data_IF_499259895536
#
_entry.id   IF_499259895536
#
_cell.length_a   1.000
_cell.length_b   1.000
_cell.length_c   1.000
_cell.angle_alpha   90.00
_cell.angle_beta   90.00
_cell.angle_gamma   90.00
#
_symmetry.space_group_name_H-M   'P 1'
#
loop_
_entity.id
_entity.type
_entity.pdbx_description
1 polymer ?
#
# COMPACT_ATOMS: atom_id res chain seq x y z
N UNK A 1 -23.53 1.22 -3.07
CA UNK A 1 -21.74 1.50 -2.57
C UNK A 1 -22.02 1.77 -1.27
N UNK A 2 -21.94 2.26 0.32
CA UNK A 2 -21.41 2.57 1.17
C UNK A 2 -21.96 1.33 1.97
N UNK A 3 -22.56 0.38 1.59
CA UNK A 3 -23.08 -0.70 2.74
C UNK A 3 -21.84 -1.69 2.77
N UNK A 4 -20.43 -1.80 1.53
CA UNK A 4 -19.22 -2.65 1.39
C UNK A 4 -18.50 -2.56 2.28
N UNK A 5 -18.07 -1.60 2.04
CA UNK A 5 -16.43 -1.10 2.91
C UNK A 5 -16.97 -1.44 4.99
N UNK A 6 -18.02 -1.69 4.84
CA UNK A 6 -18.82 -1.37 6.59
C UNK A 6 -18.87 -2.66 6.59
N UNK A 7 -20.01 -3.49 5.87
CA UNK A 7 -19.81 -4.65 5.71
C UNK A 7 -18.36 -5.95 6.01
N UNK A 8 -17.33 -5.57 5.39
CA UNK A 8 -16.43 -6.22 4.90
C UNK A 8 -15.46 -6.40 6.44
N UNK A 9 -15.65 -5.02 6.71
CA UNK A 9 -14.94 -4.85 8.75
C UNK A 9 -16.46 -5.51 9.52
N UNK A 10 -17.19 -5.33 9.20
CA UNK A 10 -18.81 -5.83 9.96
C UNK A 10 -18.78 -7.79 9.90
N UNK A 11 -18.16 -8.09 8.70
CA UNK A 11 -18.42 -9.64 9.08
C UNK A 11 -17.25 -10.31 9.24
N UNK A 12 -15.46 -9.66 9.06
CA UNK A 12 -14.35 -9.87 9.71
C UNK A 12 -14.61 -9.61 10.92
N UNK A 13 -15.32 -9.02 11.83
CA UNK A 13 -15.54 -8.77 13.47
C UNK A 13 -16.76 -9.39 13.59
N UNK A 14 -17.83 -9.84 13.26
CA UNK A 14 -18.49 -10.65 13.26
C UNK A 14 -18.60 -12.28 12.99
N UNK A 15 -17.72 -12.56 12.15
CA UNK A 15 -17.22 -13.76 12.17
C UNK A 15 -16.17 -14.41 13.61
N UNK A 16 -15.03 -13.58 13.93
CA UNK A 16 -14.42 -13.32 14.64
C UNK A 16 -15.00 -13.84 15.88
N UNK A 17 -16.11 -12.59 16.22
CA UNK A 17 -16.80 -12.65 17.17
C UNK A 17 -17.82 -14.10 17.57
N UNK A 18 -18.24 -14.54 16.93
CA UNK A 18 -18.72 -16.07 16.61
C UNK A 18 -17.67 -16.86 17.12
N UNK A 19 -16.46 -16.86 16.57
CA UNK A 19 -15.50 -18.17 17.13
C UNK A 19 -15.04 -17.46 18.53
N UNK A 20 -14.79 -16.31 19.28
CA UNK A 20 -14.06 -15.64 20.21
C UNK A 20 -14.99 -14.65 21.36
N UNK A 21 -16.09 -14.37 20.94
CA UNK A 21 -16.86 -13.71 21.69
C UNK A 21 -16.70 -11.91 22.05
N UNK A 22 -16.94 -11.32 22.66
CA UNK A 22 -16.34 -9.68 22.58
C UNK A 22 -15.52 -9.69 23.15
N UNK A 23 -14.88 -10.45 23.75
CA UNK A 23 -12.98 -10.10 23.58
C UNK A 23 -12.24 -9.75 22.37
N UNK A 24 -12.86 -10.87 21.30
CA UNK A 24 -12.24 -11.18 20.07
C UNK A 24 -12.22 -10.03 19.28
N UNK A 25 -13.72 -9.21 19.20
CA UNK A 25 -13.72 -8.15 18.58
C UNK A 25 -12.68 -7.06 19.07
N UNK A 26 -12.74 -6.08 19.98
CA UNK A 26 -11.64 -5.80 20.72
C UNK A 26 -10.30 -5.89 20.42
N UNK A 27 -9.74 -6.82 20.34
CA UNK A 27 -8.31 -7.08 20.09
C UNK A 27 -8.00 -6.96 18.45
N UNK A 28 -9.05 -7.60 17.91
CA UNK A 28 -9.21 -7.43 16.07
C UNK A 28 -9.29 -5.74 15.19
N UNK A 29 -9.98 -5.46 16.44
CA UNK A 29 -10.28 -3.79 16.15
C UNK A 29 -8.37 -3.05 16.36
N UNK A 30 -8.43 -3.49 17.94
CA UNK A 30 -7.02 -2.27 18.08
C UNK A 30 -5.40 -3.03 17.05
N UNK A 31 -5.14 -4.54 16.81
CA UNK A 31 -4.46 -5.05 15.35
C UNK A 31 -4.89 -4.30 14.12
N UNK A 32 -5.98 -4.00 13.86
CA UNK A 32 -6.44 -3.81 12.29
C UNK A 32 -5.93 -1.95 12.65
N UNK A 33 -6.09 -1.23 14.14
CA UNK A 33 -5.90 0.13 14.15
C UNK A 33 -3.93 -0.28 13.46
N UNK A 34 -3.17 -0.73 14.43
CA UNK A 34 -2.01 -0.66 14.55
C UNK A 34 -1.42 -1.12 13.16
N UNK A 35 -2.20 -2.06 12.54
CA UNK A 35 -1.66 -2.25 11.08
C UNK A 35 -1.73 -1.11 9.89
N UNK A 36 -2.92 -0.53 10.05
CA UNK A 36 -3.46 0.57 9.51
C UNK A 36 -2.34 1.63 9.73
N UNK A 37 -1.72 1.70 10.57
CA UNK A 37 -1.19 2.96 11.50
C UNK A 37 0.32 2.32 10.62
N UNK A 38 1.38 1.49 10.73
CA UNK A 38 2.13 1.00 10.30
C UNK A 38 2.26 0.82 8.66
N UNK A 39 1.32 0.32 8.01
CA UNK A 39 1.01 0.75 6.73
C UNK A 39 1.02 1.88 6.42
N UNK A 40 0.74 3.32 7.01
CA UNK A 40 0.34 4.62 6.95
C UNK A 40 1.79 5.20 6.85
N UNK A 41 2.08 4.80 7.74
CA UNK A 41 4.05 5.15 8.11
C UNK A 41 4.96 5.02 7.02
N UNK A 42 4.61 3.55 6.53
CA UNK A 42 5.57 3.21 5.33
C UNK A 42 4.93 3.97 4.34
N UNK A 43 3.89 4.27 3.97
CA UNK A 43 3.36 4.88 2.26
C UNK A 43 4.07 6.29 2.56
N UNK A 44 3.75 7.01 4.03
CA UNK A 44 4.35 8.30 3.92
C UNK A 44 5.92 7.89 3.74
N UNK A 45 6.94 7.20 4.59
CA UNK A 45 8.06 7.00 4.23
C UNK A 45 8.50 6.99 2.61
N UNK A 46 7.73 6.34 1.92
CA UNK A 46 8.04 5.82 0.56
C UNK A 46 7.34 7.26 -0.76
N UNK A 47 6.98 7.72 -0.43
CA UNK A 47 6.28 9.27 -0.74
C UNK A 47 7.01 10.49 -0.50
N UNK A 48 7.77 10.33 1.07
CA UNK A 48 9.10 11.77 1.61
C UNK A 48 9.81 10.79 -0.27
N UNK A 49 10.37 9.95 0.38
CA UNK A 49 11.41 9.35 -0.38
C UNK A 49 11.72 9.46 -2.61
N UNK A 50 10.59 9.34 -2.74
CA UNK A 50 9.60 9.63 -4.21
C UNK A 50 9.84 11.03 -4.44
N UNK A 51 9.20 12.07 -3.36
CA UNK A 51 9.46 13.50 -3.41
C UNK A 51 11.06 13.98 -3.07
N UNK A 52 11.66 13.73 -2.25
CA UNK A 52 12.97 14.12 -2.29
C UNK A 52 13.95 13.48 -3.49
N UNK A 53 13.60 12.64 -4.03
CA UNK A 53 14.29 12.08 -5.35
C UNK A 53 14.06 12.98 -6.38
N UNK A 54 12.60 13.22 -6.62
CA UNK A 54 12.21 14.30 -7.83
C UNK A 54 12.01 15.73 -7.81
N UNK A 55 12.22 16.60 -6.15
CA UNK A 55 12.35 17.81 -6.21
C UNK A 55 13.30 18.25 -5.38
N UNK A 56 14.13 17.31 -4.17
CA UNK A 56 15.17 17.82 -3.48
C UNK A 56 14.91 17.99 -2.07
N UNK A 57 16.00 18.12 -1.29
CA UNK A 57 15.59 18.37 0.42
C UNK A 57 15.08 19.51 0.73
N UNK A 58 14.33 20.16 0.03
CA UNK A 58 13.53 21.42 0.18
C UNK A 58 11.75 20.58 0.46
N UNK A 59 11.80 19.77 -0.16
CA UNK A 59 10.11 19.34 -0.21
C UNK A 59 9.59 18.79 0.68
N UNK A 60 10.71 18.12 1.68
CA UNK A 60 10.26 17.35 3.23
C UNK A 60 9.24 18.07 3.72
N UNK A 61 9.08 19.20 4.09
CA UNK A 61 8.67 20.09 4.68
C UNK A 61 7.28 20.48 3.80
N UNK A 62 7.06 20.53 2.40
CA UNK A 62 5.96 20.48 1.84
C UNK A 62 4.91 19.07 1.77
N UNK A 63 5.87 18.19 1.97
CA UNK A 63 5.33 16.83 1.62
C UNK A 63 4.15 16.54 3.20
N UNK A 64 5.10 16.70 4.39
CA UNK A 64 4.53 16.74 5.87
C UNK A 64 3.12 17.50 5.40
N UNK A 65 3.19 18.51 5.27
CA UNK A 65 1.76 19.50 5.05
C UNK A 65 0.87 18.80 4.23
N UNK A 66 1.41 18.81 2.45
CA UNK A 66 0.16 17.59 1.91
C UNK A 66 -0.18 16.34 2.51
N UNK A 67 0.61 15.66 3.33
CA UNK A 67 0.27 14.49 3.95
C UNK A 67 -0.92 14.70 5.09
N UNK A 68 -0.59 15.75 5.54
CA UNK A 68 -1.79 15.69 6.48
C UNK A 68 -3.48 16.39 5.92
N UNK A 69 -2.89 17.39 5.46
CA UNK A 69 -3.99 17.74 4.31
C UNK A 69 -4.64 16.57 4.08
N UNK A 70 -4.16 15.65 2.96
CA UNK A 70 -4.74 14.75 2.17
C UNK A 70 -5.43 13.29 3.34
N UNK A 71 -4.69 13.49 4.39
CA UNK A 71 -5.37 12.27 5.68
C UNK A 71 -6.56 12.92 6.15
N UNK A 72 -6.73 14.20 5.96
CA UNK A 72 -8.02 14.76 6.21
C UNK A 72 -9.10 15.10 5.52
N UNK A 73 -8.41 15.30 4.17
CA UNK A 73 -8.85 15.22 2.81
C UNK A 73 -10.01 13.64 2.31
N UNK A 74 -9.10 12.56 2.81
CA UNK A 74 -9.52 11.47 2.00
C UNK A 74 -10.22 10.73 3.65
N UNK A 75 -10.34 11.37 4.54
CA UNK A 75 -11.95 10.62 5.76
C UNK A 75 -12.61 11.66 5.26
N UNK A 76 -12.59 12.65 4.42
CA UNK A 76 -13.70 13.21 3.75
C UNK A 76 -14.42 12.63 2.95
N UNK A 77 -13.20 12.21 1.95
CA UNK A 77 -13.97 11.35 0.88
C UNK A 77 -14.90 10.33 0.08
N UNK A 78 -15.85 9.56 -0.49
CA UNK A 78 -15.93 8.11 -0.27
C UNK A 78 -14.64 7.41 -0.63
N UNK A 79 -15.28 6.29 0.25
CA UNK A 79 -13.91 5.29 0.13
C UNK A 79 -13.96 4.84 -1.21
N UNK A 80 -14.83 4.64 -1.67
CA UNK A 80 -14.78 4.00 -3.24
C UNK A 80 -14.05 4.55 -4.17
N UNK A 81 -13.88 5.51 -4.20
CA UNK A 81 -13.22 6.31 -4.68
C UNK A 81 -11.40 6.71 -4.01
N UNK A 82 -11.12 6.31 -3.04
CA UNK A 82 -9.92 6.07 -2.20
C UNK A 82 -9.34 4.64 -3.17
N UNK A 83 -10.20 3.68 -2.83
CA UNK A 83 -9.82 2.68 -3.55
C UNK A 83 -9.50 2.37 -4.88
N UNK A 84 -10.39 3.05 -5.97
CA UNK A 84 -10.24 3.22 -7.30
C UNK A 84 -8.99 4.06 -7.60
N UNK A 85 -8.90 4.97 -7.27
CA UNK A 85 -7.63 5.85 -6.86
C UNK A 85 -6.32 4.80 -6.39
N UNK A 86 -6.22 4.40 -5.29
CA UNK A 86 -5.13 3.47 -4.89
C UNK A 86 -4.94 2.86 -5.74
N UNK A 87 -6.05 1.87 -6.16
CA UNK A 87 -5.36 0.46 -7.44
C UNK A 87 -5.06 1.12 -8.97
N UNK A 88 -5.93 2.42 -9.13
CA UNK A 88 -4.72 3.37 -10.48
C UNK A 88 -3.41 3.83 -9.75
N UNK A 89 -3.07 3.78 -8.96
CA UNK A 89 -1.78 4.25 -8.43
C UNK A 89 -1.13 3.12 -8.44
N UNK A 90 -1.30 1.94 -8.11
CA UNK A 90 -0.75 0.92 -8.04
C UNK A 90 -0.86 0.37 -9.17
N UNK A 91 -1.59 0.18 -9.98
CA UNK A 91 -1.66 -0.19 -11.64
C UNK A 91 -0.63 0.93 -12.62
N UNK A 92 -0.52 1.85 -12.53
CA UNK A 92 0.29 2.87 -12.77
C UNK A 92 1.74 2.38 -12.70
N UNK A 93 2.10 2.30 -11.28
CA UNK A 93 3.31 1.81 -10.95
C UNK A 93 3.75 0.26 -11.18
N UNK A 94 3.00 -0.59 -11.24
CA UNK A 94 2.86 -1.86 -11.21
C UNK A 94 3.31 -1.69 -13.66
N UNK A 95 2.55 -1.10 -14.18
CA UNK A 95 3.10 -0.86 -15.29
C UNK A 95 4.14 -1.26 -15.84
N UNK A 96 4.82 -0.11 -15.81
CA UNK A 96 6.25 0.04 -16.12
C UNK A 96 7.07 -0.96 -15.52
N UNK A 97 7.17 -1.39 -14.30
CA UNK A 97 8.19 -2.46 -13.80
C UNK A 97 7.55 -3.49 -14.04
N UNK A 98 6.53 -4.09 -14.35
CA UNK A 98 6.09 -5.60 -15.40
C UNK A 98 6.86 -5.52 -16.72
N UNK A 99 6.63 -3.94 -17.13
CA UNK A 99 7.41 -4.05 -18.94
C UNK A 99 9.15 -4.12 -18.36
N UNK A 100 9.62 -3.52 -17.92
CA UNK A 100 10.76 -3.52 -17.36
C UNK A 100 11.45 -5.01 -17.11
N UNK A 101 10.46 -5.67 -16.22
CA UNK A 101 10.71 -7.25 -16.02
C UNK A 101 10.62 -7.86 -17.25
N UNK A 102 9.74 -7.64 -18.06
CA UNK A 102 9.31 -9.10 -18.69
C UNK A 102 10.74 -8.89 -20.33
N UNK A 103 11.74 -7.30 -20.55
CA UNK A 103 12.28 -6.89 -20.96
C UNK A 103 13.75 -7.71 -20.31
N UNK A 104 13.92 -7.43 -19.13
CA UNK A 104 14.92 -8.05 -18.29
C UNK A 104 14.85 -9.23 -18.25
N UNK A 105 13.46 -10.32 -17.99
CA UNK A 105 13.43 -11.49 -18.19
C UNK A 105 14.26 -12.44 -18.57
N UNK A 106 14.70 -11.54 -20.24
CA UNK A 106 15.23 -12.58 -20.96
C UNK A 106 16.75 -12.36 -21.01
N UNK A 107 17.07 -11.20 -20.15
CA UNK A 107 18.24 -10.58 -19.88
C UNK A 107 19.04 -11.40 -18.93
N UNK A 108 18.25 -11.85 -17.25
CA UNK A 108 18.31 -12.81 -16.54
C UNK A 108 18.07 -14.14 -16.40
N UNK A 109 17.76 -14.63 -17.77
CA UNK A 109 17.65 -16.22 -18.17
C UNK A 109 19.22 -16.07 -19.05
N UNK A 110 19.59 -14.96 -19.55
CA UNK A 110 20.86 -15.43 -20.14
C UNK A 110 22.19 -15.18 -19.10
N UNK A 111 22.03 -14.55 -18.35
CA UNK A 111 23.20 -14.10 -17.14
C UNK A 111 22.95 -14.98 -16.03
N UNK A 112 21.79 -16.19 -15.78
CA UNK A 112 21.44 -16.94 -15.17
C UNK A 112 21.95 -18.20 -16.36
N UNK A 113 21.65 -18.45 -17.01
CA UNK A 113 23.04 -19.42 -17.44
C UNK A 113 24.22 -19.39 -17.68
N UNK A 114 24.47 -17.46 -17.95
CA UNK A 114 26.61 -17.69 -18.07
C UNK A 114 26.82 -17.71 -16.33
N UNK A 115 26.42 -17.55 -15.35
CA UNK A 115 26.43 -17.88 -13.70
C UNK A 115 26.18 -19.50 -13.93
N UNK A 116 25.86 -19.90 -14.29
CA UNK A 116 25.79 -21.43 -14.15
C UNK A 116 26.88 -22.41 -15.52
N UNK A 117 27.35 -21.67 -16.21
CA UNK A 117 28.19 -22.38 -17.62
C UNK A 117 29.82 -22.19 -16.83
N UNK A 118 29.96 -21.14 -16.00
CA UNK A 118 31.05 -20.75 -15.25
C UNK A 118 31.43 -21.57 -14.23
N UNK A 119 30.65 -22.58 -13.59
CA UNK A 119 31.27 -23.79 -12.38
C UNK A 119 31.67 -24.96 -12.68
N UNK A 120 32.08 -24.89 -14.36
CA UNK A 120 32.80 -26.51 -14.77
C UNK A 120 33.76 -25.57 -15.34
#
# INVERSE_FOLDING_TARGET
>A
PKNICTRLSAVTSASMAETLGHTGKIIVAIATALFAYSTLIGWSYYGEKAMEYLFGSRAIAIYRVVFTATVIVGANISLELVWDFSDLMNGMMAIPNLIGLLLLAKVIKAETNRFFSEEH
#
